data_IF_267158198522
#
_entry.id   IF_267158198522
#
_cell.length_a   1.000
_cell.length_b   1.000
_cell.length_c   1.000
_cell.angle_alpha   90.00
_cell.angle_beta   90.00
_cell.angle_gamma   90.00
#
_symmetry.space_group_name_H-M   'P 1'
#
loop_
_entity.id
_entity.type
_entity.pdbx_description
1 polymer ?
#
# COMPACT_ATOMS: atom_id res chain seq x y z
N UNK A 1 6.14 26.36 -35.78
CA UNK A 1 4.60 25.16 -35.94
C UNK A 1 5.76 24.18 -35.87
N UNK A 2 6.27 23.61 -36.62
CA UNK A 2 7.14 22.54 -36.76
C UNK A 2 7.91 21.88 -34.99
N UNK A 3 8.22 23.12 -34.43
CA UNK A 3 8.89 22.69 -33.61
C UNK A 3 8.72 22.46 -32.30
N UNK A 4 7.75 23.54 -32.25
CA UNK A 4 6.33 23.77 -30.90
C UNK A 4 5.87 22.32 -30.56
N UNK A 5 5.00 21.74 -32.21
CA UNK A 5 4.75 20.38 -32.30
C UNK A 5 5.53 19.22 -31.96
N UNK A 6 7.23 19.32 -32.17
CA UNK A 6 7.68 18.27 -31.89
C UNK A 6 8.12 18.50 -30.26
N UNK A 7 8.20 19.25 -29.50
CA UNK A 7 8.02 20.08 -28.27
C UNK A 7 7.16 19.19 -27.56
N UNK A 8 6.04 19.49 -28.00
CA UNK A 8 4.78 18.85 -27.34
C UNK A 8 4.87 17.15 -27.39
N UNK A 9 4.96 16.91 -28.53
CA UNK A 9 5.28 15.14 -28.45
C UNK A 9 6.37 14.59 -27.63
N UNK A 10 7.12 14.83 -27.67
CA UNK A 10 8.07 15.03 -26.62
C UNK A 10 8.48 14.50 -25.58
N UNK A 11 7.80 16.50 -24.68
CA UNK A 11 7.20 16.09 -23.39
C UNK A 11 6.17 15.11 -23.09
N UNK A 12 5.02 15.15 -24.04
CA UNK A 12 4.19 13.93 -23.76
C UNK A 12 4.73 12.88 -23.52
N UNK A 13 5.32 12.11 -24.03
CA UNK A 13 6.11 10.97 -24.62
C UNK A 13 6.87 10.77 -22.93
N UNK A 14 7.45 11.78 -22.45
CA UNK A 14 8.53 11.64 -21.60
C UNK A 14 7.19 11.60 -20.24
N UNK A 15 5.94 12.46 -20.04
CA UNK A 15 5.03 12.38 -19.03
C UNK A 15 4.59 10.86 -18.98
N UNK A 16 4.02 10.27 -20.20
CA UNK A 16 3.46 9.03 -19.97
C UNK A 16 4.51 7.57 -19.52
N UNK A 17 5.84 8.00 -20.18
CA UNK A 17 7.09 7.20 -19.30
C UNK A 17 7.29 7.23 -18.00
N UNK A 18 7.23 8.67 -17.38
CA UNK A 18 6.90 8.64 -15.99
C UNK A 18 5.86 8.44 -15.22
N UNK A 19 4.66 8.73 -15.79
CA UNK A 19 3.48 7.83 -15.44
C UNK A 19 3.34 6.04 -15.39
N UNK A 20 4.37 5.64 -16.34
CA UNK A 20 4.60 4.43 -16.39
C UNK A 20 5.10 3.56 -14.88
N UNK A 21 6.29 4.45 -14.82
CA UNK A 21 7.31 4.01 -13.84
C UNK A 21 6.34 4.22 -11.82
N UNK A 22 5.98 5.10 -12.31
CA UNK A 22 5.15 5.56 -10.94
C UNK A 22 3.97 4.33 -10.75
N UNK A 23 3.55 3.58 -11.74
CA UNK A 23 2.39 3.29 -11.74
C UNK A 23 2.84 1.51 -11.68
N UNK A 24 3.89 1.22 -12.17
CA UNK A 24 4.79 -0.35 -11.62
C UNK A 24 5.56 0.08 -10.75
N UNK A 25 5.84 1.48 -9.87
CA UNK A 25 6.40 1.05 -8.50
C UNK A 25 5.11 0.98 -7.54
N UNK A 26 3.91 1.73 -7.90
CA UNK A 26 2.68 1.30 -6.90
C UNK A 26 2.31 -0.30 -7.25
N UNK A 27 2.33 -0.57 -7.51
CA UNK A 27 1.72 -1.88 -7.80
C UNK A 27 2.95 -2.84 -7.35
N UNK A 28 4.06 -2.67 -7.77
CA UNK A 28 5.03 -3.37 -6.34
C UNK A 28 5.23 -3.22 -5.48
N UNK A 29 4.93 -1.96 -4.73
CA UNK A 29 4.54 -1.85 -3.93
C UNK A 29 3.48 -2.28 -2.80
N UNK A 30 2.19 -2.49 -3.69
CA UNK A 30 0.82 -3.46 -3.37
C UNK A 30 1.18 -4.76 -3.34
N UNK A 31 2.15 -5.35 -4.32
CA UNK A 31 2.36 -6.86 -4.20
C UNK A 31 3.36 -6.99 -3.26
N UNK A 32 4.24 -6.03 -2.33
CA UNK A 32 5.05 -6.64 -1.52
C UNK A 32 4.67 -6.30 -0.05
N UNK A 33 3.46 -5.22 -0.11
CA UNK A 33 2.65 -5.33 0.90
C UNK A 33 2.10 -6.72 1.40
N UNK A 34 1.02 -6.98 0.55
CA UNK A 34 0.77 -8.97 0.42
C UNK A 34 1.73 -9.51 0.95
N UNK A 35 2.84 -9.71 0.54
CA UNK A 35 3.90 -10.54 0.96
C UNK A 35 4.33 -10.32 2.57
N UNK A 36 4.26 -8.99 3.04
CA UNK A 36 4.32 -8.51 4.44
C UNK A 36 3.89 -8.86 5.50
N UNK A 37 2.24 -9.15 4.54
CA UNK A 37 1.06 -9.23 5.68
C UNK A 37 0.64 -10.69 5.81
N UNK A 38 1.18 -11.62 4.59
CA UNK A 38 1.39 -12.89 4.58
C UNK A 38 2.65 -13.07 5.84
N UNK A 39 3.62 -12.83 5.66
CA UNK A 39 4.39 -13.30 6.80
C UNK A 39 4.15 -12.90 8.12
N UNK A 40 3.52 -11.56 8.44
CA UNK A 40 3.18 -11.55 9.29
C UNK A 40 1.92 -12.36 9.91
N UNK A 41 1.25 -12.99 9.26
CA UNK A 41 -0.40 -13.43 9.21
C UNK A 41 0.76 -15.07 9.81
N UNK A 42 1.85 -15.63 9.33
CA UNK A 42 2.35 -16.74 9.97
C UNK A 42 3.13 -16.49 10.83
N UNK A 43 3.76 -15.64 11.40
CA UNK A 43 4.37 -14.90 12.41
C UNK A 43 3.28 -14.87 13.47
N UNK A 44 2.26 -14.47 13.42
CA UNK A 44 1.25 -14.19 14.74
C UNK A 44 0.86 -15.51 14.82
N UNK A 45 0.04 -16.44 13.51
CA UNK A 45 0.26 -17.67 14.54
C UNK A 45 0.47 -18.57 14.90
N UNK A 46 2.14 -18.86 14.49
CA UNK A 46 2.69 -19.29 15.65
C UNK A 46 2.71 -18.80 16.46
N UNK A 47 2.25 -17.45 17.40
CA UNK A 47 2.03 -16.76 18.48
C UNK A 47 1.23 -16.41 18.95
N UNK A 48 0.10 -17.70 18.68
CA UNK A 48 -0.92 -17.93 19.41
C UNK A 48 -2.51 -16.72 19.22
N UNK A 49 -2.03 -15.97 17.51
CA UNK A 49 -2.90 -15.24 16.76
C UNK A 49 -3.64 -16.07 15.73
N UNK A 50 -4.88 -16.55 15.90
CA UNK A 50 -5.77 -16.81 14.71
C UNK A 50 -5.78 -15.65 13.44
N UNK A 51 -6.62 -16.32 12.41
CA UNK A 51 -7.00 -15.52 11.11
C UNK A 51 -8.06 -14.07 11.57
N UNK A 52 -8.66 -14.60 13.00
CA UNK A 52 -9.95 -13.55 13.28
C UNK A 52 -9.57 -12.58 14.27
N UNK A 53 -8.12 -12.80 15.22
CA UNK A 53 -7.54 -11.73 15.54
C UNK A 53 -6.60 -10.98 15.00
N UNK A 54 -5.94 -11.86 13.66
CA UNK A 54 -5.60 -11.12 13.32
C UNK A 54 -6.05 -9.91 11.91
N UNK A 55 -6.95 -10.04 11.76
CA UNK A 55 -8.11 -9.48 11.12
C UNK A 55 -8.88 -7.92 12.53
N UNK A 56 -8.76 -8.17 13.25
CA UNK A 56 -8.98 -7.06 14.56
C UNK A 56 -7.80 -6.05 14.87
N UNK A 57 -6.50 -7.07 14.82
CA UNK A 57 -5.22 -6.19 14.66
C UNK A 57 -4.67 -5.22 13.73
N UNK A 58 -5.33 -5.59 12.51
CA UNK A 58 -4.44 -4.57 11.32
C UNK A 58 -5.93 -3.83 10.95
N UNK A 59 -7.33 -3.83 11.76
CA UNK A 59 -8.57 -2.59 11.98
C UNK A 59 -7.84 -1.69 12.52
N UNK A 60 -7.45 -2.04 13.83
CA UNK A 60 -6.78 -1.48 15.10
C UNK A 60 -5.36 -0.21 14.20
N UNK A 61 -4.69 -1.34 13.40
CA UNK A 61 -3.32 -0.43 12.77
C UNK A 61 -3.77 0.35 11.90
N UNK A 62 -5.08 0.26 10.93
CA UNK A 62 -5.18 1.53 9.78
C UNK A 62 -6.03 2.64 11.02
N UNK A 63 -6.93 2.04 11.70
CA UNK A 63 -7.42 3.23 12.77
C UNK A 63 -6.06 4.19 13.68
N UNK A 64 -5.13 3.32 13.99
CA UNK A 64 -4.18 4.06 14.34
C UNK A 64 -3.01 4.94 13.60
N UNK A 65 -3.05 4.69 12.31
CA UNK A 65 -2.56 5.05 10.88
C UNK A 65 -3.44 6.46 10.34
N UNK A 66 -4.64 6.06 10.43
CA UNK A 66 -5.38 6.91 9.46
C UNK A 66 -6.36 7.93 10.48
N UNK A 67 -6.46 7.40 11.77
CA UNK A 67 -7.46 7.98 12.84
C UNK A 67 -8.55 7.46 12.31
N UNK A 68 -9.07 6.88 11.68
CA UNK A 68 -10.34 6.30 11.04
C UNK A 68 -10.35 4.86 10.64
N UNK A 69 -11.51 4.09 11.28
CA UNK A 69 -11.57 2.99 10.94
C UNK A 69 -11.74 2.50 9.43
N UNK A 70 -11.55 1.69 9.14
CA UNK A 70 -11.03 0.98 7.87
C UNK A 70 -11.88 1.01 6.72
N UNK A 71 -13.40 0.95 7.52
CA UNK A 71 -14.68 1.45 6.63
C UNK A 71 -14.84 2.71 6.37
N UNK A 72 -14.24 3.76 6.75
CA UNK A 72 -14.08 5.10 6.78
C UNK A 72 -13.52 5.49 5.93
N UNK A 73 -12.27 4.69 5.85
CA UNK A 73 -10.99 5.21 5.20
C UNK A 73 -11.53 4.79 3.51
N UNK A 74 -11.82 3.62 3.33
CA UNK A 74 -12.83 3.14 2.66
C UNK A 74 -13.62 3.65 1.23
N UNK A 75 -14.49 4.17 2.30
CA UNK A 75 -15.57 5.02 1.32
C UNK A 75 -14.91 6.30 1.16
N UNK A 76 -13.84 6.69 1.98
CA UNK A 76 -13.30 7.97 1.50
C UNK A 76 -12.26 8.24 0.44
N UNK A 77 -11.75 7.19 0.41
CA UNK A 77 -10.69 6.56 -0.84
C UNK A 77 -11.91 5.94 -2.03
N UNK A 78 -13.39 6.02 -2.01
CA UNK A 78 -14.15 5.25 -2.92
C UNK A 78 -13.83 3.94 -3.39
N UNK A 79 -13.42 3.08 -2.05
CA UNK A 79 -13.22 1.65 -2.63
C UNK A 79 -14.54 1.13 -2.01
N UNK A 80 -14.85 0.00 -2.57
CA UNK A 80 -16.01 -1.13 -2.56
C UNK A 80 -15.60 -1.91 -1.43
N UNK A 81 -16.42 -1.95 -0.38
CA UNK A 81 -16.64 -2.78 0.89
C UNK A 81 -15.55 -4.02 0.47
N UNK A 82 -15.83 -4.65 -0.47
CA UNK A 82 -15.57 -6.07 -0.85
C UNK A 82 -13.80 -6.40 -1.05
N UNK A 83 -12.94 -4.98 -1.14
CA UNK A 83 -11.99 -4.69 -1.45
C UNK A 83 -10.85 -4.36 -0.66
N UNK A 84 -9.75 -4.87 -0.86
CA UNK A 84 -8.28 -4.27 0.20
C UNK A 84 -8.37 -2.90 0.36
N UNK A 85 -8.34 -2.46 1.23
CA UNK A 85 -8.07 -0.38 1.46
C UNK A 85 -6.90 -0.49 0.59
N UNK A 86 -5.52 -1.41 0.60
CA UNK A 86 -4.50 -1.40 0.34
C UNK A 86 -4.78 -1.16 -1.52
N UNK A 87 -5.37 -1.58 -2.32
CA UNK A 87 -5.44 -1.64 -3.56
C UNK A 87 -6.31 -0.11 -4.05
N UNK A 88 -6.24 0.87 -3.29
CA UNK A 88 -6.84 2.05 -3.51
C UNK A 88 -6.11 3.28 -2.67
N UNK A 89 -5.40 2.74 -1.85
CA UNK A 89 -4.39 3.72 -1.37
C UNK A 89 -2.83 4.36 -2.39
N UNK A 90 -2.35 5.40 -2.31
CA UNK A 90 -1.23 6.04 -2.64
C UNK A 90 -0.21 5.44 -1.97
N UNK A 91 1.21 5.33 -2.95
CA UNK A 91 1.83 4.45 -2.78
C UNK A 91 2.53 4.56 -1.42
N UNK A 92 2.64 5.85 -1.22
CA UNK A 92 3.38 6.27 0.41
C UNK A 92 2.28 5.49 1.28
N UNK A 93 1.32 5.61 1.60
CA UNK A 93 -0.13 4.98 2.28
C UNK A 93 0.14 3.43 2.53
N UNK A 94 0.58 3.07 0.89
CA UNK A 94 0.29 1.17 0.94
C UNK A 94 2.15 1.41 1.71
N UNK A 95 2.90 2.14 1.43
CA UNK A 95 4.59 1.84 2.21
C UNK A 95 4.46 1.96 3.72
N UNK A 96 3.66 3.03 4.18
CA UNK A 96 3.75 3.00 5.71
C UNK A 96 2.90 2.08 6.40
N UNK A 97 1.90 1.64 5.46
CA UNK A 97 1.61 0.21 6.06
C UNK A 97 2.13 -1.27 5.94
N UNK A 98 2.96 -1.25 4.81
CA UNK A 98 3.61 -2.19 5.00
C UNK A 98 4.96 -1.95 5.85
N UNK A 99 5.59 -1.22 6.18
CA UNK A 99 7.04 -0.42 7.25
C UNK A 99 6.38 -1.13 8.49
N UNK A 100 4.94 -0.52 8.84
CA UNK A 100 4.43 -1.10 9.68
C UNK A 100 4.02 -2.46 10.61
N UNK A 101 3.48 -3.38 9.75
CA UNK A 101 3.38 -4.46 9.57
C UNK A 101 5.02 -5.52 9.59
N UNK A 102 5.65 -4.74 8.84
CA UNK A 102 7.45 -5.41 9.26
C UNK A 102 7.73 -5.46 10.52
N UNK A 103 7.80 -3.85 11.01
CA UNK A 103 8.07 -3.56 12.07
C UNK A 103 7.11 -4.49 13.14
N UNK A 104 5.85 -4.98 12.76
CA UNK A 104 5.28 -5.98 14.15
C UNK A 104 5.86 -7.45 13.77
N UNK A 105 5.92 -7.77 12.55
CA UNK A 105 6.91 -8.97 12.62
C UNK A 105 8.30 -9.09 13.43
N UNK A 106 8.92 -8.07 13.21
CA UNK A 106 10.25 -7.88 13.76
C UNK A 106 10.26 -7.94 15.35
N UNK A 107 9.05 -7.41 15.80
CA UNK A 107 9.16 -6.97 17.23
C UNK A 107 8.93 -8.08 18.08
N UNK A 108 7.73 -8.35 17.58
CA UNK A 108 7.50 -9.73 17.80
C UNK A 108 8.48 -11.33 17.80
N UNK A 109 8.86 -11.20 17.35
CA UNK A 109 10.05 -11.87 17.20
C UNK A 109 10.80 -11.74 18.65
N UNK A 110 11.71 -10.31 17.96
CA UNK A 110 12.82 -9.81 19.09
C UNK A 110 12.02 -9.90 20.58
N UNK A 111 11.07 -9.69 20.57
CA UNK A 111 10.66 -9.45 22.51
C UNK A 111 9.87 -10.47 22.50
N UNK A 112 9.72 -11.38 21.69
CA UNK A 112 8.85 -12.63 22.43
C UNK A 112 7.56 -12.32 22.55
N UNK A 113 6.91 -11.70 21.87
CA UNK A 113 5.36 -11.83 22.05
C UNK A 113 4.79 -13.19 22.17
N UNK A 114 3.54 -13.00 22.57
CA UNK A 114 2.42 -13.81 22.15
C UNK A 114 1.12 -13.34 22.93
N UNK A 115 0.28 -14.37 22.53
CA UNK A 115 -1.10 -13.94 22.00
C UNK A 115 -1.69 -12.31 21.38
N UNK A 116 -2.99 -12.04 21.28
CA UNK A 116 -3.55 -11.45 20.61
C UNK A 116 -2.84 -9.64 21.51
N UNK A 117 -3.32 -9.52 22.80
CA UNK A 117 -3.26 -8.55 23.39
C UNK A 117 -1.46 -7.60 22.86
N UNK A 118 -0.71 -8.42 22.95
CA UNK A 118 0.60 -8.22 23.34
C UNK A 118 0.82 -7.87 22.12
N UNK A 119 0.82 -8.39 20.89
CA UNK A 119 0.76 -8.36 19.44
C UNK A 119 -0.46 -7.26 19.06
N UNK A 120 -1.49 -7.10 19.28
CA UNK A 120 -2.03 -6.25 18.80
C UNK A 120 -1.74 -4.95 19.85
N UNK A 121 -1.18 -4.63 20.82
CA UNK A 121 -0.60 -3.25 21.51
C UNK A 121 0.51 -3.22 20.54
N UNK A 122 1.54 -4.19 20.28
CA UNK A 122 2.97 -3.64 19.17
C UNK A 122 2.26 -3.23 18.00
N UNK A 123 1.62 -3.57 17.04
CA UNK A 123 1.09 -3.42 15.62
C UNK A 123 0.48 -1.64 15.93
N UNK A 124 -0.30 -1.49 16.77
CA UNK A 124 -0.90 -0.10 17.25
C UNK A 124 0.28 0.89 17.84
N UNK A 125 1.02 0.27 18.19
CA UNK A 125 2.48 1.74 18.44
C UNK A 125 3.52 1.99 17.17
N UNK A 126 3.58 0.64 16.56
CA UNK A 126 4.15 0.49 15.02
C UNK A 126 3.52 2.06 14.38
N UNK A 127 2.36 1.38 14.05
CA UNK A 127 1.48 2.45 13.26
C UNK A 127 1.39 3.70 13.51
N UNK A 128 1.29 4.17 14.87
CA UNK A 128 1.72 5.54 15.64
C UNK A 128 2.62 5.88 15.57
N UNK A 129 3.34 5.05 15.23
CA UNK A 129 5.40 5.62 15.33
C UNK A 129 5.61 6.00 14.04
N UNK A 130 4.68 5.49 12.90
CA UNK A 130 4.62 5.89 11.45
C UNK A 130 4.15 6.90 11.32
N UNK A 131 2.32 6.83 11.52
CA UNK A 131 2.40 8.37 11.66
C UNK A 131 2.78 9.34 12.01
N UNK A 132 3.05 9.49 13.33
CA UNK A 132 4.57 10.89 14.26
C UNK A 132 5.01 10.84 13.11
N UNK A 133 5.87 10.16 12.59
CA UNK A 133 7.14 10.40 11.57
C UNK A 133 6.35 10.97 10.25
N UNK A 134 5.60 10.79 9.80
CA UNK A 134 4.71 10.72 8.62
C UNK A 134 4.10 12.39 8.51
N UNK A 135 3.46 12.71 10.39
CA UNK A 135 3.21 14.06 10.57
C UNK A 135 4.37 15.37 10.75
N UNK A 136 5.36 14.55 11.24
CA UNK A 136 6.62 15.23 11.21
C UNK A 136 7.01 16.31 9.94
N UNK A 137 6.83 15.55 8.81
CA UNK A 137 7.17 15.94 7.72
C UNK A 137 6.01 16.04 7.13
N UNK A 138 4.73 16.91 7.68
CA UNK A 138 3.66 17.32 7.03
C UNK A 138 2.68 16.71 6.19
N UNK A 139 3.20 15.16 5.97
CA UNK A 139 2.13 14.36 5.32
C UNK A 139 1.27 13.58 6.42
N UNK A 140 -0.49 13.95 5.85
CA UNK A 140 -1.60 13.40 7.17
C UNK A 140 -1.79 12.10 6.60
N UNK A 141 -2.15 11.04 7.05
CA UNK A 141 -2.50 9.94 6.36
C UNK A 141 -3.80 9.93 6.06
N UNK A 142 -5.06 10.40 6.54
CA UNK A 142 -6.07 10.33 6.25
C UNK A 142 -6.51 11.60 5.15
N UNK A 143 -5.46 12.66 4.61
CA UNK A 143 -5.71 13.55 3.90
C UNK A 143 -5.01 13.28 2.53
N UNK A 144 -4.43 11.99 2.55
CA UNK A 144 -3.76 11.52 1.29
C UNK A 144 -4.78 11.08 -0.22
N UNK A 145 -4.60 11.46 -1.04
CA UNK A 145 -5.70 11.08 -2.56
C UNK A 145 -5.88 9.39 -2.76
N UNK A 146 -6.56 9.60 -3.02
CA UNK A 146 -6.77 7.90 -3.15
C UNK A 146 -6.44 7.82 -4.51
N UNK A 147 -5.84 6.36 -4.68
CA UNK A 147 -5.23 5.47 -5.53
C UNK A 147 -6.11 5.33 -6.43
N UNK A 148 -5.56 5.26 -8.33
CA UNK A 148 -6.31 4.08 -9.17
C UNK A 148 -7.17 2.87 -8.40
N UNK A 149 -7.62 2.26 -8.84
CA UNK A 149 -7.54 0.72 -8.41
C UNK A 149 -6.20 -0.09 -8.86
N UNK A 150 -5.60 -0.60 -8.37
CA UNK A 150 -4.20 -1.21 -8.45
C UNK A 150 -4.62 -2.24 -9.31
N UNK A 151 -5.97 -2.89 -9.42
CA UNK A 151 -5.95 -4.12 -10.21
C UNK A 151 -6.06 -3.65 -11.78
N UNK A 152 -6.95 -2.36 -12.08
CA UNK A 152 -6.60 -1.58 -13.46
C UNK A 152 -5.22 -1.39 -14.08
N UNK A 153 -4.52 -0.98 -13.16
CA UNK A 153 -3.17 -0.29 -13.27
C UNK A 153 -2.58 -1.54 -13.48
N UNK A 154 -2.66 -2.79 -12.90
CA UNK A 154 -2.02 -3.73 -13.42
C UNK A 154 -2.65 -4.56 -14.64
N UNK A 155 -3.41 -4.50 -15.30
CA UNK A 155 -4.29 -4.41 -16.25
C UNK A 155 -3.97 -3.94 -17.31
N UNK A 156 -3.65 -2.49 -17.24
CA UNK A 156 -3.20 -1.80 -18.20
C UNK A 156 -1.89 -1.76 -18.32
N UNK A 157 -0.88 -2.11 -17.48
CA UNK A 157 0.12 -2.29 -17.72
C UNK A 157 0.81 -3.80 -18.40
N UNK A 158 -0.23 -4.59 -17.83
CA UNK A 158 -0.08 -6.04 -19.08
C UNK A 158 -0.44 -5.92 -20.21
N UNK A 159 -1.11 -5.02 -20.90
CA UNK A 159 -1.60 -5.05 -22.34
C UNK A 159 -0.83 -3.46 -22.49
N UNK A 160 -0.09 -2.93 -21.98
CA UNK A 160 0.61 -2.57 -22.42
C UNK A 160 2.25 -2.89 -23.20
N UNK A 161 2.68 -4.03 -22.59
CA UNK A 161 3.37 -5.11 -22.41
C UNK A 161 3.99 -5.75 -23.73
N UNK A 162 2.17 -6.19 -24.04
CA UNK A 162 1.98 -7.23 -24.61
C UNK A 162 1.63 -6.32 -26.39
N UNK A 163 1.54 -5.29 -26.47
CA UNK A 163 1.48 -4.59 -26.97
C UNK A 163 2.81 -4.01 -27.68
N UNK A 164 4.02 -4.13 -26.85
CA UNK A 164 5.30 -3.72 -27.28
C UNK A 164 6.34 -5.17 -27.89
N UNK A 165 5.74 -6.09 -27.35
CA UNK A 165 6.50 -7.32 -27.86
C UNK A 165 5.63 -7.52 -29.26
N UNK A 166 4.62 -7.17 -28.99
CA UNK A 166 4.19 -7.56 -30.85
C UNK A 166 4.84 -6.39 -31.74
N UNK A 167 4.66 -5.16 -31.26
CA UNK A 167 5.29 -4.43 -32.57
C UNK A 167 6.99 -4.39 -32.31
N UNK A 168 7.88 -5.61 -31.67
CA UNK A 168 9.17 -5.60 -31.94
C UNK A 168 8.96 -7.12 -33.11
N UNK A 169 7.84 -7.64 -32.98
CA UNK A 169 7.51 -8.58 -34.17
C UNK A 169 8.00 -8.40 -35.61
N UNK A 170 7.17 -7.64 -36.05
CA UNK A 170 7.71 -6.79 -36.94
C UNK A 170 8.40 -6.20 -37.48
#
# INVERSE_FOLDING_TARGET
>A
LGDVYKRQVQTRRAELVQQRILDYERVQARAKLAETEKRLSGVLYERGVDSRGFAIIRSKGDRALFHLDTALVKRKLGAPDSRPLADFLPTIGIKAKDFAAEMTSVNAEQKNLHGQMAIEKEHVDNNVAVRNMLLSRGIVPEQLPAGEDVKKVERRLKSEEKTLIKGKKK
#
